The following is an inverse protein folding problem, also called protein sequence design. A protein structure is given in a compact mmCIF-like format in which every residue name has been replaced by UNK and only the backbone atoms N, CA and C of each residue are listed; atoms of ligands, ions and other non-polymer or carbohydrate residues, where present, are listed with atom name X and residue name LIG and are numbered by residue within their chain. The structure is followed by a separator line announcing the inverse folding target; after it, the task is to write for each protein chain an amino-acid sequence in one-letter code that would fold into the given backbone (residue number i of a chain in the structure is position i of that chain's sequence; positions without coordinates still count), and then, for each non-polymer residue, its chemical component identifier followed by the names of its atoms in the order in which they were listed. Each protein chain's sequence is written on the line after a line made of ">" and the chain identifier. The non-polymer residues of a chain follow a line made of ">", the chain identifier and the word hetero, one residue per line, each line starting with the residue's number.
data_IF_332379784993
#
_entry.id   IF_332379784993
#
_cell.length_a   1.000
_cell.length_b   1.000
_cell.length_c   1.000
_cell.angle_alpha   90.00
_cell.angle_beta   90.00
_cell.angle_gamma   90.00
#
_symmetry.space_group_name_H-M   'P 1'
#
loop_
_entity.id
_entity.type
_entity.pdbx_description
1 polymer ?
#
# COMPACT_ATOMS: atom_id res chain seq x y z
N UNK A 1 -8.28 -10.77 25.64
CA UNK A 1 -7.12 -12.12 25.52
C UNK A 1 -6.30 -11.09 24.68
N UNK A 2 -4.71 -11.69 24.37
CA UNK A 2 -3.94 -11.01 23.04
C UNK A 2 -4.52 -11.85 21.42
N UNK A 3 -5.55 -12.38 21.56
CA UNK A 3 -6.32 -12.80 20.54
C UNK A 3 -6.90 -11.94 20.28
N UNK A 4 -8.40 -11.55 20.84
CA UNK A 4 -9.25 -10.85 20.60
C UNK A 4 -8.35 -9.10 20.17
N UNK A 5 -7.81 -8.83 20.77
CA UNK A 5 -6.46 -7.46 19.95
C UNK A 5 -6.03 -8.08 19.02
N UNK A 6 -5.33 -8.74 18.56
CA UNK A 6 -4.97 -9.48 16.97
C UNK A 6 -6.24 -9.63 15.73
N UNK A 7 -7.61 -10.03 16.83
CA UNK A 7 -8.60 -10.24 15.80
C UNK A 7 -8.96 -8.33 15.28
N UNK A 8 -9.00 -8.07 16.48
CA UNK A 8 -9.49 -6.15 16.23
C UNK A 8 -8.16 -5.47 14.78
N UNK A 9 -7.76 -5.99 15.23
CA UNK A 9 -6.35 -5.18 14.58
C UNK A 9 -6.65 -6.24 13.11
N UNK A 10 -6.51 -7.40 12.69
CA UNK A 10 -7.42 -7.81 11.45
C UNK A 10 -8.05 -7.42 10.77
N UNK A 11 -9.27 -6.76 11.94
CA UNK A 11 -10.15 -6.47 11.41
C UNK A 11 -10.56 -4.99 10.57
N UNK A 12 -9.29 -3.80 11.45
CA UNK A 12 -9.11 -3.08 10.86
C UNK A 12 -8.34 -2.92 10.21
N UNK A 13 -7.06 -3.37 9.51
CA UNK A 13 -6.47 -3.42 8.55
C UNK A 13 -7.55 -4.23 7.30
N UNK A 14 -8.01 -4.91 7.38
CA UNK A 14 -8.80 -5.11 6.40
C UNK A 14 -10.15 -4.20 5.93
N UNK A 15 -10.56 -3.20 6.81
CA UNK A 15 -11.55 -1.71 6.40
C UNK A 15 -10.18 -0.93 5.75
N UNK A 16 -9.21 -1.18 5.66
CA UNK A 16 -8.34 0.04 4.85
C UNK A 16 -8.10 -0.16 3.42
N UNK A 17 -8.24 0.84 2.95
CA UNK A 17 -7.68 0.70 1.22
C UNK A 17 -6.49 0.55 0.91
N UNK A 18 -5.77 0.05 -0.36
CA UNK A 18 -4.69 0.32 -0.66
C UNK A 18 -3.55 1.88 -0.67
N UNK A 19 -4.72 2.41 -0.59
CA UNK A 19 -4.02 3.85 -0.78
C UNK A 19 -3.79 4.27 0.84
N UNK A 20 -5.17 3.76 1.27
CA UNK A 20 -4.48 4.20 2.62
C UNK A 20 -3.40 3.61 3.76
N UNK A 21 -3.28 2.48 3.02
CA UNK A 21 -2.53 1.66 3.29
C UNK A 21 -1.11 2.04 3.23
N UNK A 22 -1.43 2.52 1.94
CA UNK A 22 0.48 3.54 1.62
C UNK A 22 0.40 4.98 2.36
N UNK A 23 -0.66 5.57 2.65
CA UNK A 23 -0.78 6.51 3.62
C UNK A 23 -0.17 6.86 4.46
N UNK A 24 -0.10 5.19 5.26
CA UNK A 24 -0.38 5.24 6.67
C UNK A 24 1.69 4.63 6.29
N UNK A 25 2.01 3.92 5.89
CA UNK A 25 3.32 3.58 5.48
C UNK A 25 4.13 4.69 5.31
N UNK A 26 4.10 6.07 4.15
CA UNK A 26 4.92 6.88 4.33
C UNK A 26 4.89 7.68 5.47
N UNK A 27 3.65 7.97 6.41
CA UNK A 27 3.87 8.61 7.75
C UNK A 27 4.65 7.94 8.52
N UNK A 28 3.90 6.84 8.68
CA UNK A 28 4.96 5.82 9.59
C UNK A 28 6.58 5.23 9.58
N UNK A 29 6.75 5.43 7.96
CA UNK A 29 8.25 5.63 7.93
C UNK A 29 8.89 6.76 8.33
N UNK A 30 8.65 8.31 7.80
CA UNK A 30 9.17 9.25 8.10
C UNK A 30 8.82 9.89 9.64
N UNK A 31 8.09 8.84 10.69
CA UNK A 31 7.90 8.99 11.99
C UNK A 31 9.09 8.22 12.55
N UNK A 32 9.54 7.32 11.67
CA UNK A 32 10.64 6.09 12.46
C UNK A 32 12.10 7.41 12.03
N UNK A 33 11.71 7.69 11.27
CA UNK A 33 13.50 8.89 10.91
C UNK A 33 13.34 10.02 11.73
N UNK A 34 12.09 10.63 12.14
CA UNK A 34 12.06 11.61 12.97
C UNK A 34 12.22 11.78 14.68
N UNK A 35 12.25 10.25 15.03
CA UNK A 35 12.16 9.68 15.83
C UNK A 35 13.58 9.00 16.53
N UNK A 36 14.41 9.18 15.32
CA UNK A 36 15.55 8.41 15.28
C UNK A 36 16.49 8.35 16.53
N UNK A 37 16.65 9.41 17.30
CA UNK A 37 17.64 9.25 18.86
C UNK A 37 16.67 8.99 19.97
N UNK A 38 15.69 8.22 19.84
CA UNK A 38 14.26 7.47 20.47
C UNK A 38 14.49 6.43 20.17
N UNK A 39 15.46 5.44 20.89
CA UNK A 39 15.24 4.46 20.24
C UNK A 39 13.83 3.44 20.72
N UNK A 40 13.11 3.33 22.12
CA UNK A 40 12.32 2.95 22.49
C UNK A 40 10.70 3.26 21.32
N UNK A 41 10.66 4.75 21.10
CA UNK A 41 10.03 4.76 20.34
C UNK A 41 9.98 4.81 19.00
N UNK A 42 11.26 4.98 18.45
CA UNK A 42 11.74 4.08 17.32
C UNK A 42 11.49 2.73 17.16
N UNK A 43 11.54 2.25 17.74
CA UNK A 43 11.28 0.66 17.42
C UNK A 43 9.51 0.12 17.80
N UNK A 44 8.90 1.38 18.76
CA UNK A 44 7.95 0.93 18.39
C UNK A 44 6.83 1.42 16.66
N UNK A 45 7.58 2.64 16.19
CA UNK A 45 6.99 3.04 14.85
C UNK A 45 7.67 1.89 13.84
N UNK A 46 9.17 1.15 14.12
CA UNK A 46 9.44 0.10 12.86
C UNK A 46 8.44 -0.70 12.95
N UNK A 47 8.28 -1.55 14.40
CA UNK A 47 7.17 -2.36 14.53
C UNK A 47 6.14 -2.26 13.72
N UNK A 48 5.30 -1.00 13.83
CA UNK A 48 3.89 -0.43 12.88
C UNK A 48 4.97 -0.75 11.63
N UNK A 49 5.45 -0.63 11.08
CA UNK A 49 6.33 -0.64 9.38
C UNK A 49 5.90 -2.27 9.08
N UNK A 50 6.76 -3.03 9.76
CA UNK A 50 6.34 -4.67 9.40
C UNK A 50 4.87 -4.68 9.43
N UNK A 51 3.94 -4.37 10.23
CA UNK A 51 2.76 -5.17 10.22
C UNK A 51 2.20 -4.36 8.93
N UNK A 52 2.24 -3.12 8.72
CA UNK A 52 1.75 -2.44 7.09
C UNK A 52 2.31 -3.38 6.03
N UNK A 53 3.78 -3.92 5.82
CA UNK A 53 4.49 -4.32 5.09
C UNK A 53 3.84 -5.70 4.66
N UNK A 54 3.23 -6.31 6.11
CA UNK A 54 2.63 -8.05 5.85
C UNK A 54 1.21 -7.23 5.45
N UNK A 55 0.35 -6.69 5.81
CA UNK A 55 -0.83 -6.52 4.91
C UNK A 55 -1.10 -6.03 3.65
N UNK A 56 0.22 -5.28 3.11
CA UNK A 56 0.59 -4.74 1.94
C UNK A 56 0.98 -6.37 1.44
N UNK A 57 1.52 -7.28 1.73
CA UNK A 57 2.16 -8.37 0.81
C UNK A 57 0.59 -9.23 1.05
N UNK A 58 0.26 -9.70 1.85
CA UNK A 58 -1.40 -10.15 1.72
C UNK A 58 -2.15 -10.08 0.43
N UNK A 59 -1.80 -8.86 0.18
CA UNK A 59 -2.78 -8.29 -0.98
C UNK A 59 -2.09 -8.21 -2.03
N UNK A 60 -0.44 -8.14 -2.36
CA UNK A 60 0.76 -8.22 -3.59
C UNK A 60 0.71 -6.45 -3.87
N UNK A 61 0.29 -5.77 -2.58
CA UNK A 61 0.50 -3.88 -2.96
C UNK A 61 1.70 -3.71 -2.80
N UNK A 62 2.47 -2.85 -3.75
CA UNK A 62 3.66 -1.93 -3.40
C UNK A 62 3.64 -0.79 -2.73
N UNK A 63 4.14 -0.80 -1.69
CA UNK A 63 3.56 0.67 -0.70
C UNK A 63 4.63 1.71 -1.09
N UNK A 64 5.43 1.31 -2.34
CA UNK A 64 6.52 2.85 -2.63
C UNK A 64 5.60 3.33 -4.15
N UNK A 65 5.22 2.08 -4.67
CA UNK A 65 4.76 2.56 -6.18
C UNK A 65 3.09 2.58 -6.11
N UNK A 66 2.54 2.49 -4.98
CA UNK A 66 1.15 2.45 -4.76
C UNK A 66 0.44 1.76 -5.78
N UNK A 67 0.69 0.54 -6.70
CA UNK A 67 0.48 -0.44 -7.53
C UNK A 67 0.35 -1.89 -6.70
N UNK A 68 -0.58 -2.50 -7.18
CA UNK A 68 -1.18 -4.15 -7.26
C UNK A 68 -0.84 -4.86 -8.00
N UNK A 69 0.19 -6.15 -7.97
CA UNK A 69 0.32 -6.91 -8.55
C UNK A 69 -0.77 -8.16 -7.78
N UNK A 70 -1.55 -9.31 -8.45
CA UNK A 70 -1.78 -9.94 -7.92
C UNK A 70 -1.41 -11.17 -7.93
N UNK A 71 -0.47 -11.13 -8.97
CA UNK A 71 0.34 -12.31 -8.58
C UNK A 71 1.42 -12.67 -7.78
N UNK A 72 1.41 -11.42 -7.52
CA UNK A 72 2.61 -11.53 -5.86
C UNK A 72 1.75 -11.77 -4.34
N UNK A 73 0.75 -11.26 -4.67
CA UNK A 73 -0.17 -11.84 -3.58
C UNK A 73 -0.31 -12.98 -2.66
N UNK A 74 0.22 -12.53 -1.43
CA UNK A 74 0.29 -14.35 -0.24
C UNK A 74 -1.32 -14.40 -0.21
N UNK A 75 -2.21 -13.67 -0.59
CA UNK A 75 -3.31 -14.15 -0.18
C UNK A 75 -4.46 -13.63 -1.43
N UNK A 76 -4.66 -14.48 -2.09
CA UNK A 76 -5.26 -14.30 -3.52
C UNK A 76 -6.60 -13.59 -3.09
N UNK A 77 -7.62 -14.02 -2.16
CA UNK A 77 -9.02 -13.69 -1.70
C UNK A 77 -8.59 -12.19 -1.37
N UNK A 78 -7.89 -11.84 -0.54
CA UNK A 78 -7.94 -10.44 0.03
C UNK A 78 -7.54 -9.65 -0.73
N UNK A 79 -7.00 -10.40 -1.60
CA UNK A 79 -5.84 -9.30 -2.72
C UNK A 79 -6.95 -8.31 -3.70
N UNK A 80 -7.99 -9.48 -3.97
CA UNK A 80 -9.19 -9.50 -5.01
C UNK A 80 -10.30 -8.61 -4.07
N UNK A 81 -10.53 -8.03 -2.84
CA UNK A 81 -11.08 -7.06 -1.96
C UNK A 81 -10.46 -5.78 -1.77
N UNK A 82 -9.35 -6.03 -2.35
CA UNK A 82 -8.92 -4.44 -2.20
C UNK A 82 -8.02 -4.20 -3.47
N UNK A 83 -8.88 -3.32 -4.49
CA UNK A 83 -7.69 -3.09 -5.76
C UNK A 83 -8.01 -1.80 -6.19
N UNK A 84 -7.88 -0.51 -5.24
CA UNK A 84 -7.43 0.62 -5.13
C UNK A 84 -6.17 0.57 -5.31
N UNK A 85 -5.61 1.54 -6.65
CA UNK A 85 -4.26 1.74 -6.93
C UNK A 85 -4.44 3.03 -7.44
N UNK A 86 -2.93 3.37 -7.70
CA UNK A 86 -2.48 4.47 -8.30
C UNK A 86 -2.71 4.26 -9.98
N UNK A 87 -3.86 5.26 -10.84
CA UNK A 87 -3.70 4.88 -11.91
C UNK A 87 -2.65 5.69 -12.61
N UNK A 88 -1.91 4.98 -13.65
CA UNK A 88 -1.03 5.90 -14.70
C UNK A 88 -2.60 6.93 -15.88
N UNK A 89 -1.73 8.02 -16.00
CA UNK A 89 -2.65 8.62 -16.72
C UNK A 89 -2.51 7.68 -17.84
N UNK A 90 -4.07 7.90 -18.52
CA UNK A 90 -3.89 7.66 -19.84
C UNK A 90 -3.23 8.13 -20.89
N UNK A 91 -1.95 7.83 -21.54
CA UNK A 91 -1.52 8.45 -22.58
C UNK A 91 -2.17 8.57 -24.26
N UNK A 92 -2.94 9.34 -24.25
CA UNK A 92 -4.02 9.94 -25.35
C UNK A 92 -2.82 10.28 -26.88
N UNK A 93 -2.67 8.97 -27.26
CA UNK A 93 -1.86 9.29 -28.54
C UNK A 93 -3.06 9.87 -29.98
N UNK A 94 -2.41 11.00 -29.60
CA UNK A 94 -2.91 12.35 -30.91
C UNK A 94 -2.64 11.31 -32.57
N UNK A 95 -3.63 10.30 -33.01
CA UNK A 95 -3.15 9.85 -34.41
C UNK A 95 -3.32 11.88 -35.34
N UNK A 96 -2.00 11.85 -35.36
CA UNK A 96 -2.13 12.96 -36.76
C UNK A 96 -2.39 12.38 -38.25
N UNK A 97 -3.28 12.52 -38.56
CA UNK A 97 -4.02 11.83 -40.30
C UNK A 97 -3.11 12.99 -40.79
N UNK A 98 -2.33 12.94 -41.71
CA UNK A 98 -1.40 14.06 -42.42
C UNK A 98 -2.30 13.48 -44.26
N UNK A 99 -3.19 14.60 -44.44
CA UNK A 99 -4.04 14.52 -45.34
C UNK A 99 -2.75 15.35 -46.49
N UNK A 100 -2.33 14.17 -47.69
CA UNK A 100 -1.43 14.52 -48.51
C UNK A 100 -2.46 15.01 -49.54
N UNK A 101 -2.35 16.39 -50.17
CA UNK A 101 -3.09 17.02 -50.99
C UNK A 101 -2.47 16.68 -52.62
N UNK A 102 -3.22 15.64 -52.97
CA UNK A 102 -2.92 15.64 -54.59
C UNK A 102 -3.52 16.88 -55.55
#
# INVERSE_FOLDING_TARGET
>A
SKEADQKTLRERLSETTNLGLRATYQATRDAVRLVEEDDPLRFRFATGLEVIKLNAAERGFDLETGRQDMTKANDPKIAALHTDQFMEPFKVARRSTVKVRS
#
